data_IF_666954686683
#
_entry.id   IF_666954686683
#
_cell.length_a   1.000
_cell.length_b   1.000
_cell.length_c   1.000
_cell.angle_alpha   90.00
_cell.angle_beta   90.00
_cell.angle_gamma   90.00
#
_symmetry.space_group_name_H-M   'P 1'
#
loop_
_entity.id
_entity.type
_entity.pdbx_description
1 polymer ?
#
# COMPACT_ATOMS: atom_id res chain seq x y z
N UNK A 1 -2.29 -4.31 -12.66
CA UNK A 1 -3.74 -2.92 -12.66
C UNK A 1 -4.84 -3.85 -12.91
N UNK A 2 -5.02 -4.70 -14.32
CA UNK A 2 -6.54 -5.05 -14.17
C UNK A 2 -7.32 -6.56 -13.63
N UNK A 3 -6.43 -6.82 -12.60
CA UNK A 3 -7.16 -8.01 -11.98
C UNK A 3 -6.02 -7.82 -10.15
N UNK A 4 -5.87 -6.87 -9.96
CA UNK A 4 -5.61 -6.21 -8.70
C UNK A 4 -6.89 -6.34 -8.02
N UNK A 5 -6.61 -7.23 -6.64
CA UNK A 5 -7.13 -7.50 -5.52
C UNK A 5 -7.65 -6.32 -4.38
N UNK A 6 -8.73 -5.85 -4.04
CA UNK A 6 -8.44 -4.88 -2.62
C UNK A 6 -8.76 -5.81 -1.80
N UNK A 7 -7.70 -5.84 -0.60
CA UNK A 7 -8.00 -7.24 0.65
C UNK A 7 -8.19 -6.29 1.30
N UNK A 8 -7.85 -5.27 1.74
CA UNK A 8 -8.75 -4.09 2.94
C UNK A 8 -8.78 -3.16 2.49
N UNK A 9 -9.60 -1.74 3.38
CA UNK A 9 -9.03 -0.66 3.00
C UNK A 9 -9.43 -0.02 4.54
N UNK A 10 -8.71 1.10 5.03
CA UNK A 10 -9.48 1.33 6.49
C UNK A 10 -8.60 2.97 6.56
N UNK A 11 -9.07 3.59 7.09
CA UNK A 11 -9.53 5.11 7.37
C UNK A 11 -8.85 5.46 8.72
N UNK A 12 -8.13 5.50 9.20
CA UNK A 12 -6.81 5.86 10.11
C UNK A 12 -6.84 7.35 9.94
N UNK A 13 -7.68 7.90 11.38
CA UNK A 13 -7.59 9.51 11.95
C UNK A 13 -9.01 9.78 12.83
N UNK A 14 -8.26 10.88 13.87
CA UNK A 14 -7.64 12.26 13.34
C UNK A 14 -6.30 11.42 13.62
N UNK A 15 -5.05 11.75 13.11
CA UNK A 15 -3.51 10.99 13.15
C UNK A 15 -3.03 11.96 14.23
N UNK A 16 -2.35 11.79 15.49
CA UNK A 16 -1.93 12.74 16.53
C UNK A 16 -0.49 13.03 15.74
N UNK A 17 0.40 13.87 15.68
CA UNK A 17 1.82 14.05 15.59
C UNK A 17 2.93 13.18 15.94
N UNK A 18 3.49 12.56 15.36
CA UNK A 18 4.95 12.02 16.02
C UNK A 18 4.48 10.57 15.51
N UNK A 19 5.05 9.42 15.98
CA UNK A 19 5.04 7.86 16.06
C UNK A 19 3.82 7.19 15.85
N UNK A 20 3.26 6.76 15.27
CA UNK A 20 1.82 5.93 15.06
C UNK A 20 2.46 4.78 14.63
N UNK A 21 1.03 3.32 15.02
CA UNK A 21 1.58 2.51 15.13
C UNK A 21 -0.13 1.45 15.12
N UNK A 22 -0.22 0.98 13.84
CA UNK A 22 -1.71 0.27 13.75
C UNK A 22 -1.15 -1.40 13.01
N UNK A 23 -2.06 -2.15 12.54
CA UNK A 23 -2.04 -3.20 12.01
C UNK A 23 -3.48 -3.25 11.37
N UNK A 24 -3.31 -3.68 10.18
CA UNK A 24 -3.55 -3.75 8.99
C UNK A 24 -3.87 -5.42 8.68
N UNK A 25 -5.14 -6.15 8.52
CA UNK A 25 -5.16 -7.49 8.65
C UNK A 25 -6.25 -7.88 7.68
N UNK A 26 -5.69 -8.69 6.53
CA UNK A 26 -6.97 -8.89 5.40
C UNK A 26 -6.95 -9.98 4.92
N UNK A 27 -8.18 -10.72 4.32
CA UNK A 27 -7.89 -11.90 4.09
C UNK A 27 -7.44 -11.81 2.80
N UNK A 28 -7.00 -13.53 2.13
CA UNK A 28 -6.68 -14.02 1.61
C UNK A 28 -7.24 -13.21 0.14
N UNK A 29 -6.65 -13.04 -1.21
CA UNK A 29 -7.30 -12.84 -2.60
C UNK A 29 -8.21 -13.95 -2.93
N UNK A 30 -8.98 -13.73 -3.89
CA UNK A 30 -10.29 -14.48 -4.39
C UNK A 30 -9.89 -15.47 -5.43
N UNK A 31 -9.93 -17.30 -5.12
CA UNK A 31 -9.04 -17.86 -6.51
C UNK A 31 -9.60 -17.67 -7.64
N UNK A 32 -10.99 -17.14 -8.07
CA UNK A 32 -11.61 -17.54 -8.93
C UNK A 32 -11.87 -16.18 -9.35
N UNK A 33 -11.23 -15.30 -9.54
CA UNK A 33 -10.94 -13.92 -9.44
C UNK A 33 -9.53 -13.42 -10.12
N UNK A 34 -8.82 -14.61 -9.84
CA UNK A 34 -7.33 -14.96 -10.38
C UNK A 34 -7.23 -15.59 -11.82
N UNK A 35 -5.91 -14.78 -12.50
CA UNK A 35 -6.12 -15.97 -13.75
C UNK A 35 -5.76 -17.48 -13.18
N UNK A 36 -6.49 -18.53 -13.90
CA UNK A 36 -5.86 -19.94 -13.42
C UNK A 36 -4.49 -19.76 -12.51
N UNK A 37 -3.39 -19.89 -13.93
CA UNK A 37 -2.34 -20.21 -14.54
C UNK A 37 -1.27 -18.95 -13.68
N UNK A 38 -2.10 -17.63 -13.02
CA UNK A 38 -1.37 -16.92 -12.34
C UNK A 38 -1.57 -17.36 -10.49
N UNK A 39 -2.26 -18.04 -10.29
CA UNK A 39 -1.89 -18.52 -8.67
C UNK A 39 -0.62 -18.69 -8.03
N UNK A 40 -0.21 -19.96 -9.07
CA UNK A 40 1.23 -19.94 -8.23
C UNK A 40 2.27 -19.20 -9.13
N UNK A 41 3.78 -19.31 -8.53
CA UNK A 41 4.67 -18.32 -8.91
C UNK A 41 4.51 -17.17 -7.95
N UNK A 42 5.27 -15.91 -8.45
CA UNK A 42 5.80 -14.52 -8.31
C UNK A 42 4.75 -13.73 -8.24
N UNK A 43 4.04 -13.10 -6.97
CA UNK A 43 2.71 -12.15 -7.34
C UNK A 43 3.56 -10.62 -6.19
N UNK A 44 2.68 -9.81 -6.23
CA UNK A 44 3.06 -9.05 -5.39
C UNK A 44 1.72 -8.24 -4.71
N UNK A 45 1.99 -8.47 -3.00
CA UNK A 45 1.14 -7.79 -2.11
C UNK A 45 1.40 -6.11 -1.59
N UNK A 46 1.00 -5.36 -2.02
CA UNK A 46 0.57 -3.84 -2.13
C UNK A 46 0.06 -2.79 -1.16
N UNK A 47 0.63 -2.27 -0.15
CA UNK A 47 0.12 -1.31 0.74
C UNK A 47 0.28 0.01 0.07
N UNK A 48 -0.99 0.72 -0.28
CA UNK A 48 -0.92 2.09 -0.53
C UNK A 48 -1.75 3.07 0.44
N UNK A 49 -0.61 4.16 0.96
CA UNK A 49 -1.32 5.19 1.94
C UNK A 49 -1.33 6.84 0.65
N UNK A 50 -3.13 6.92 1.17
CA UNK A 50 -3.62 8.06 0.60
C UNK A 50 -3.70 9.30 1.66
N UNK A 51 -3.95 10.21 1.50
CA UNK A 51 -3.70 11.36 2.07
C UNK A 51 -4.94 12.62 1.24
N UNK A 52 -6.23 12.72 1.71
CA UNK A 52 -7.15 13.38 0.94
C UNK A 52 -7.34 12.69 -0.74
N UNK A 53 -7.21 11.62 -0.65
CA UNK A 53 -7.66 10.90 -2.24
C UNK A 53 -6.07 10.96 -3.03
N UNK A 54 -4.60 11.72 -2.48
CA UNK A 54 -3.05 11.40 -3.28
C UNK A 54 -2.41 10.15 -2.32
N UNK A 55 -2.45 9.64 -3.44
CA UNK A 55 -0.94 8.76 -2.93
C UNK A 55 0.11 9.28 -2.38
N UNK A 56 1.14 9.29 -1.41
CA UNK A 56 2.14 9.70 -0.97
C UNK A 56 3.06 8.70 -0.84
N UNK A 57 2.71 6.94 -0.47
CA UNK A 57 3.72 6.32 -0.27
C UNK A 57 2.94 4.96 -1.16
N UNK A 58 3.65 3.99 -1.38
CA UNK A 58 3.38 2.84 -1.81
C UNK A 58 4.39 2.07 -0.98
N UNK A 59 3.92 0.91 -0.79
CA UNK A 59 4.77 -0.33 -0.35
C UNK A 59 4.53 -1.80 -0.95
N UNK A 60 5.57 -2.25 -1.32
CA UNK A 60 5.12 -3.21 -2.29
C UNK A 60 6.15 -5.03 -1.87
N UNK A 61 5.55 -6.09 -2.00
CA UNK A 61 6.17 -7.15 -1.21
C UNK A 61 6.19 -7.70 -2.07
N UNK A 62 7.38 -8.53 -2.67
CA UNK A 62 7.11 -10.02 -3.31
C UNK A 62 6.77 -10.98 -2.68
N UNK A 63 5.76 -12.16 -2.85
CA UNK A 63 4.84 -13.09 -2.82
C UNK A 63 5.28 -14.29 -3.74
N UNK A 64 5.94 -15.45 -3.29
CA UNK A 64 6.21 -16.18 -4.09
C UNK A 64 5.15 -17.57 -3.27
N UNK A 65 4.15 -18.00 -4.13
CA UNK A 65 2.98 -18.83 -4.28
C UNK A 65 3.67 -20.77 -4.84
N UNK A 66 4.06 -21.50 -3.84
CA UNK A 66 5.10 -22.67 -4.31
C UNK A 66 3.83 -24.13 -4.21
N UNK A 67 3.38 -24.84 -4.97
CA UNK A 67 2.90 -26.02 -4.30
C UNK A 67 4.00 -27.03 -3.44
N UNK A 68 3.37 -27.06 -2.16
CA UNK A 68 4.17 -28.33 -1.50
C UNK A 68 4.47 -29.72 -2.44
N UNK A 69 5.93 -29.87 -1.98
CA UNK A 69 6.28 -30.80 -2.37
C UNK A 69 5.86 -31.71 -3.39
N UNK A 70 6.05 -30.52 -4.84
CA UNK A 70 6.09 -30.67 -6.21
C UNK A 70 6.98 -30.64 -6.90
N UNK A 71 7.22 -31.04 -7.85
CA UNK A 71 8.19 -30.89 -8.77
C UNK A 71 8.29 -31.34 -9.63
N UNK A 72 8.31 -30.12 -10.48
CA UNK A 72 7.90 -29.57 -12.03
C UNK A 72 8.86 -30.51 -12.78
N UNK A 73 10.23 -30.76 -12.23
CA UNK A 73 10.96 -31.28 -13.12
C UNK A 73 10.33 -33.32 -13.43
N UNK A 74 9.50 -33.57 -12.20
CA UNK A 74 9.48 -35.12 -12.13
C UNK A 74 8.25 -35.30 -12.47
N UNK A 75 7.09 -34.24 -11.82
CA UNK A 75 6.09 -34.30 -11.84
C UNK A 75 5.21 -33.57 -13.16
N UNK A 76 5.87 -32.76 -13.68
CA UNK A 76 5.42 -32.00 -15.42
C UNK A 76 4.99 -30.67 -14.45
N UNK A 77 3.74 -30.05 -15.38
CA UNK A 77 3.32 -29.01 -15.16
C UNK A 77 2.24 -28.60 -14.03
N UNK A 78 2.41 -28.01 -13.11
CA UNK A 78 1.55 -28.04 -11.84
C UNK A 78 -0.09 -28.35 -12.38
N UNK A 79 -1.44 -28.85 -11.45
CA UNK A 79 -2.81 -28.76 -11.80
C UNK A 79 -2.69 -26.85 -11.86
N UNK A 80 -3.73 -26.51 -12.87
CA UNK A 80 -4.17 -25.12 -12.78
C UNK A 80 -5.50 -25.07 -11.92
N UNK A 81 -6.11 -23.69 -11.33
CA UNK A 81 -7.60 -23.40 -10.81
C UNK A 81 -8.36 -23.87 -12.18
N UNK A 82 -9.61 -24.62 -11.15
CA UNK A 82 -10.06 -25.25 -10.09
C UNK A 82 -9.43 -26.59 -9.49
N UNK A 83 -8.87 -27.09 -10.69
CA UNK A 83 -7.98 -28.54 -9.91
C UNK A 83 -6.83 -28.24 -8.92
N UNK A 84 -6.38 -27.18 -9.08
CA UNK A 84 -5.23 -26.85 -7.81
C UNK A 84 -5.81 -27.06 -6.22
N UNK A 85 -5.68 -27.74 -5.75
CA UNK A 85 -5.78 -27.69 -4.31
C UNK A 85 -5.00 -26.53 -3.51
N UNK A 86 -5.27 -26.00 -3.07
CA UNK A 86 -4.91 -24.37 -2.73
C UNK A 86 -4.51 -24.52 -1.27
N UNK A 87 -4.78 -25.93 -0.43
CA UNK A 87 -4.64 -26.12 0.76
C UNK A 87 -2.94 -26.53 1.03
N UNK A 88 -2.68 -26.76 -0.37
CA UNK A 88 -1.44 -27.09 -0.54
C UNK A 88 -0.23 -26.14 -1.37
N UNK A 89 -1.05 -24.74 -0.96
CA UNK A 89 -0.25 -23.92 -2.04
C UNK A 89 0.73 -23.38 -0.31
N UNK A 90 1.77 -23.66 -0.56
CA UNK A 90 3.05 -22.30 0.48
C UNK A 90 2.81 -21.16 -0.34
N UNK A 91 2.74 -19.71 0.69
CA UNK A 91 3.06 -18.54 0.56
C UNK A 91 4.35 -18.44 1.14
N UNK A 92 5.39 -17.66 0.74
CA UNK A 92 6.56 -16.75 1.19
C UNK A 92 6.32 -15.49 0.74
N UNK A 93 6.34 -14.42 1.60
CA UNK A 93 6.49 -12.90 1.84
C UNK A 93 7.98 -12.73 1.70
N UNK A 94 8.69 -11.97 0.62
CA UNK A 94 9.75 -11.33 0.78
C UNK A 94 9.98 -9.90 1.54
N UNK A 95 9.48 -10.28 3.15
CA UNK A 95 9.36 -9.10 4.04
C UNK A 95 10.27 -8.40 4.07
N UNK A 96 11.71 -9.02 3.99
CA UNK A 96 12.95 -8.18 4.50
C UNK A 96 13.33 -7.10 3.16
N UNK A 97 12.96 -7.54 1.98
CA UNK A 97 13.27 -6.54 1.05
C UNK A 97 11.77 -5.92 0.24
N UNK A 98 11.25 -5.45 1.13
CA UNK A 98 10.35 -4.37 0.63
C UNK A 98 10.79 -3.50 -0.72
N UNK A 99 9.71 -3.11 -1.62
CA UNK A 99 10.12 -2.20 -2.28
C UNK A 99 9.19 -0.96 -2.38
N UNK A 100 9.25 0.30 -1.52
CA UNK A 100 9.11 1.61 -1.42
C UNK A 100 8.92 2.49 -2.48
N UNK A 101 8.13 3.13 -3.09
CA UNK A 101 7.98 4.30 -3.64
C UNK A 101 7.09 5.61 -3.02
N UNK A 102 7.77 6.69 -3.16
CA UNK A 102 7.44 7.44 -3.06
C UNK A 102 7.12 8.77 -3.26
N UNK A 103 5.56 9.54 -3.26
CA UNK A 103 5.19 10.16 -3.88
C UNK A 103 4.89 11.73 -3.28
N UNK A 104 5.64 12.88 -3.94
CA UNK A 104 5.15 14.12 -3.33
C UNK A 104 3.81 14.53 -3.56
N UNK A 105 3.40 15.09 -2.18
CA UNK A 105 2.06 15.36 -2.23
C UNK A 105 1.94 16.86 -1.80
N UNK A 106 0.67 18.21 -2.04
CA UNK A 106 0.33 18.55 -0.86
C UNK A 106 -0.09 18.30 0.66
N UNK A 107 0.24 18.33 1.24
CA UNK A 107 -0.85 18.67 2.56
C UNK A 107 -1.99 19.03 3.12
N UNK A 108 -1.45 20.53 3.07
CA UNK A 108 -2.49 21.59 3.05
C UNK A 108 -3.35 22.37 1.51
N UNK A 109 -3.92 23.08 1.77
CA UNK A 109 -4.80 23.98 0.89
C UNK A 109 -3.99 25.23 1.40
N UNK A 110 -3.39 25.46 1.94
CA UNK A 110 -3.10 26.69 2.49
C UNK A 110 -1.79 27.24 1.30
N UNK A 111 -2.52 28.61 0.65
CA UNK A 111 -2.22 29.54 -0.21
C UNK A 111 -1.17 29.53 -0.96
N UNK A 112 -1.07 29.16 -2.35
CA UNK A 112 -0.27 30.21 -3.45
C UNK A 112 -1.53 30.81 -4.25
N UNK A 113 -1.54 31.81 -3.78
CA UNK A 113 -1.69 33.32 -4.30
C UNK A 113 -0.30 34.08 -4.27
N UNK A 114 0.16 33.52 -5.28
CA UNK A 114 1.33 34.35 -5.88
C UNK A 114 1.13 35.49 -6.82
N UNK A 115 0.89 35.82 -6.39
CA UNK A 115 0.13 37.26 -7.63
C UNK A 115 1.03 38.41 -6.66
N UNK A 116 1.70 39.19 -8.21
CA UNK A 116 3.16 39.65 -8.35
C UNK A 116 3.00 41.33 -7.20
N UNK A 117 4.51 41.73 -7.19
CA UNK A 117 4.73 42.86 -7.09
C UNK A 117 5.55 43.66 -5.89
N UNK A 118 6.70 43.82 -5.77
CA UNK A 118 7.16 44.81 -5.21
C UNK A 118 7.64 45.62 -4.03
N UNK A 119 8.95 45.33 -3.30
CA UNK A 119 9.48 46.07 -2.12
C UNK A 119 9.38 46.39 -0.88
N UNK A 120 9.90 46.64 0.11
CA UNK A 120 9.84 46.82 1.28
C UNK A 120 9.10 46.43 2.37
N UNK A 121 10.11 45.68 3.47
CA UNK A 121 10.51 46.08 4.82
C UNK A 121 9.26 46.73 5.94
N UNK A 122 8.72 45.87 6.55
CA UNK A 122 8.52 46.28 8.48
C UNK A 122 8.19 44.74 9.04
N UNK A 123 8.84 44.82 10.08
CA UNK A 123 8.47 44.11 11.50
C UNK A 123 7.36 43.13 11.84
N UNK A 124 7.84 42.31 12.39
CA UNK A 124 6.89 41.59 13.51
C UNK A 124 5.78 40.26 13.27
N UNK A 125 6.16 39.75 14.59
CA UNK A 125 5.70 38.39 15.01
C UNK A 125 5.95 37.04 14.10
N UNK A 126 7.20 36.02 14.97
CA UNK A 126 6.94 34.62 14.65
C UNK A 126 6.02 34.34 15.62
N UNK A 127 4.89 33.45 15.19
CA UNK A 127 3.93 33.17 16.03
C UNK A 127 4.17 31.85 15.89
N UNK A 128 4.46 31.06 17.40
CA UNK A 128 4.58 30.04 17.69
C UNK A 128 3.30 28.94 17.16
N UNK A 129 3.69 28.65 16.34
CA UNK A 129 3.06 27.80 15.84
C UNK A 129 2.79 26.29 17.26
N UNK A 130 1.34 26.30 17.01
CA UNK A 130 0.62 25.72 18.25
C UNK A 130 0.64 24.16 17.14
N UNK A 131 1.22 23.28 18.01
CA UNK A 131 1.38 21.91 17.57
C UNK A 131 0.14 20.83 18.02
N UNK A 132 -1.08 21.42 18.18
CA UNK A 132 -2.20 20.54 18.32
C UNK A 132 -3.49 20.37 16.67
N UNK A 133 -2.93 21.07 16.04
CA UNK A 133 -3.37 19.99 14.68
C UNK A 133 -3.47 18.92 13.98
N UNK A 134 -4.45 17.66 14.41
CA UNK A 134 -4.18 16.83 14.33
C UNK A 134 -4.51 16.18 12.45
N UNK A 135 -3.53 15.62 11.68
CA UNK A 135 -3.65 15.50 10.48
C UNK A 135 -4.81 15.03 9.91
N UNK A 136 -5.40 15.36 8.65
CA UNK A 136 -6.86 14.78 8.90
C UNK A 136 -6.42 12.96 8.39
N UNK A 137 -7.74 12.18 8.04
CA UNK A 137 -7.70 11.02 8.04
C UNK A 137 -6.54 10.49 7.11
N UNK A 138 -6.12 9.25 6.96
CA UNK A 138 -4.86 8.72 6.00
C UNK A 138 -5.95 7.40 5.86
N UNK A 139 -5.78 6.97 4.86
CA UNK A 139 -6.43 6.01 4.06
C UNK A 139 -5.15 4.72 3.59
N UNK A 140 -5.40 3.60 4.25
CA UNK A 140 -4.17 2.57 4.17
C UNK A 140 -5.16 1.82 3.28
N UNK A 141 -5.00 1.05 1.94
CA UNK A 141 -5.45 0.37 1.26
C UNK A 141 -4.64 -1.19 0.93
N UNK A 142 -4.46 -1.98 1.40
CA UNK A 142 -4.10 -3.68 0.56
C UNK A 142 -4.43 -4.16 -0.62
N UNK A 143 -3.64 -4.49 -1.36
CA UNK A 143 -4.34 -5.23 -2.62
C UNK A 143 -2.96 -6.56 -2.99
N UNK A 144 -3.06 -7.47 -3.80
CA UNK A 144 -2.99 -8.75 -3.91
C UNK A 144 -3.17 -9.00 -5.28
#
# INVERSE_FOLDING_TARGET
>A
AGKDQVLDEILVGPVPVGINKFVLQADAPLPQQLPADEILGVTVVLVTCSYKEREFVRVGYYVNNELLGHDAEKDGPPPVFPQLDLKQVQRQILADKPRVTKFPITWDDSTVAMETTTDENQQQSVNQQDPSVPMSAVEAKMAA
#
